data_IF_560813581401
#
_entry.id   IF_560813581401
#
_cell.length_a   1.000
_cell.length_b   1.000
_cell.length_c   1.000
_cell.angle_alpha   90.00
_cell.angle_beta   90.00
_cell.angle_gamma   90.00
#
_symmetry.space_group_name_H-M   'P 1'
#
loop_
_entity.id
_entity.type
_entity.pdbx_description
1 polymer ?
#
# COMPACT_ATOMS: atom_id res chain seq x y z
N UNK A 1 -19.38 -24.54 11.73
CA UNK A 1 -18.00 -25.19 11.00
C UNK A 1 -16.90 -24.29 11.07
N UNK A 2 -15.39 -25.07 11.51
CA UNK A 2 -14.68 -24.03 11.52
C UNK A 2 -14.11 -23.83 9.71
N UNK A 3 -13.72 -22.78 10.17
CA UNK A 3 -12.91 -22.19 8.51
C UNK A 3 -12.05 -23.69 7.68
N UNK A 4 -11.21 -23.84 8.63
CA UNK A 4 -10.46 -25.59 8.29
C UNK A 4 -11.44 -26.25 7.77
N UNK A 5 -12.23 -26.78 8.38
CA UNK A 5 -13.19 -28.06 7.85
C UNK A 5 -14.24 -27.24 6.07
N UNK A 6 -14.48 -25.75 6.08
CA UNK A 6 -14.73 -25.07 4.69
C UNK A 6 -14.13 -25.64 3.73
N UNK A 7 -12.75 -25.79 4.02
CA UNK A 7 -11.47 -25.99 2.96
C UNK A 7 -11.56 -27.21 2.91
N UNK A 8 -12.29 -28.49 3.52
CA UNK A 8 -12.04 -29.46 3.34
C UNK A 8 -13.02 -30.68 2.05
N UNK A 9 -14.05 -29.76 2.53
CA UNK A 9 -16.08 -30.03 1.82
C UNK A 9 -15.54 -28.91 0.10
N UNK A 10 -14.68 -28.14 -0.21
CA UNK A 10 -14.86 -27.61 -1.25
C UNK A 10 -13.66 -28.42 -2.30
N UNK A 11 -13.26 -29.07 -1.72
CA UNK A 11 -12.15 -29.64 -3.11
C UNK A 11 -12.68 -31.16 -3.68
N UNK A 12 -13.80 -31.58 -2.90
CA UNK A 12 -14.34 -32.99 -3.90
C UNK A 12 -15.89 -33.15 -4.76
N UNK A 13 -16.33 -31.58 -5.31
CA UNK A 13 -17.38 -31.46 -5.97
C UNK A 13 -17.23 -30.42 -7.49
N UNK A 14 -17.46 -31.29 -8.16
CA UNK A 14 -17.33 -31.36 -9.87
C UNK A 14 -18.20 -30.67 -10.53
N UNK A 15 -18.26 -29.33 -11.30
CA UNK A 15 -18.91 -29.14 -12.17
C UNK A 15 -20.57 -28.64 -12.67
N UNK A 16 -20.96 -28.20 -11.79
CA UNK A 16 -22.05 -27.18 -12.56
C UNK A 16 -22.42 -26.23 -11.49
N UNK A 17 -21.48 -25.19 -10.98
CA UNK A 17 -21.76 -24.36 -9.31
C UNK A 17 -21.37 -22.81 -9.88
N UNK A 18 -22.16 -22.24 -9.65
CA UNK A 18 -22.78 -20.56 -9.70
C UNK A 18 -21.20 -20.22 -10.28
N UNK A 19 -21.13 -19.65 -10.97
CA UNK A 19 -19.63 -18.61 -11.38
C UNK A 19 -19.25 -18.11 -10.39
N UNK A 20 -20.00 -17.31 -9.57
CA UNK A 20 -19.28 -16.31 -8.45
C UNK A 20 -19.52 -16.93 -7.25
N UNK A 21 -19.78 -18.02 -6.76
CA UNK A 21 -19.85 -18.88 -5.66
C UNK A 21 -18.11 -19.50 -5.85
N UNK A 22 -17.75 -20.06 -6.91
CA UNK A 22 -16.28 -20.08 -7.03
C UNK A 22 -15.39 -18.87 -7.16
N UNK A 23 -15.76 -17.59 -7.66
CA UNK A 23 -15.14 -16.62 -6.92
C UNK A 23 -14.34 -16.26 -5.46
N UNK A 24 -15.90 -16.26 -4.91
CA UNK A 24 -15.52 -15.70 -3.34
C UNK A 24 -14.92 -16.50 -2.87
N UNK A 25 -14.77 -17.64 -2.77
CA UNK A 25 -14.09 -18.85 -2.22
C UNK A 25 -12.72 -19.22 -2.94
N UNK A 26 -12.00 -18.96 -4.19
CA UNK A 26 -11.07 -18.75 -5.00
C UNK A 26 -10.58 -17.68 -4.83
N UNK A 27 -10.83 -16.58 -4.29
CA UNK A 27 -9.69 -15.29 -4.32
C UNK A 27 -10.11 -14.79 -2.79
N UNK A 28 -11.21 -15.20 -1.72
CA UNK A 28 -11.31 -14.72 -0.28
C UNK A 28 -10.44 -14.89 0.50
N UNK A 29 -10.48 -16.18 0.37
CA UNK A 29 -10.03 -17.31 1.45
C UNK A 29 -8.64 -17.20 1.53
N UNK A 30 -7.91 -17.82 -0.12
CA UNK A 30 -6.49 -17.23 0.07
C UNK A 30 -5.90 -15.61 0.03
N UNK A 31 -6.35 -14.51 0.16
CA UNK A 31 -6.59 -13.21 0.95
C UNK A 31 -6.28 -13.22 2.11
N UNK A 32 -7.36 -14.03 3.19
CA UNK A 32 -7.47 -13.92 4.45
C UNK A 32 -6.22 -14.89 4.55
N UNK A 33 -5.28 -15.55 4.22
CA UNK A 33 -4.46 -16.35 4.50
C UNK A 33 -3.16 -16.07 4.17
N UNK A 34 -2.38 -15.08 2.98
CA UNK A 34 -1.89 -14.36 2.98
C UNK A 34 -1.56 -13.10 3.77
N UNK A 35 -2.91 -12.48 4.31
CA UNK A 35 -2.56 -11.26 5.02
C UNK A 35 -2.36 -11.98 6.67
N UNK A 36 -2.93 -12.98 6.83
CA UNK A 36 -2.40 -13.94 8.31
C UNK A 36 -0.72 -14.28 8.66
N UNK A 37 -0.13 -14.24 7.61
CA UNK A 37 1.00 -15.11 7.67
C UNK A 37 2.38 -13.87 7.98
N UNK A 38 1.96 -13.01 8.57
CA UNK A 38 2.52 -11.98 9.40
C UNK A 38 2.49 -11.82 10.35
N UNK A 39 1.51 -12.29 11.22
CA UNK A 39 0.39 -12.28 12.61
C UNK A 39 1.45 -12.86 13.63
N UNK A 40 2.37 -14.05 13.04
CA UNK A 40 2.90 -14.40 13.99
C UNK A 40 4.50 -13.90 14.56
N UNK A 41 4.99 -13.27 13.40
CA UNK A 41 6.00 -12.20 13.81
C UNK A 41 5.78 -10.84 14.65
N UNK A 42 4.53 -10.58 14.26
CA UNK A 42 4.12 -9.54 14.83
C UNK A 42 3.41 -9.73 16.76
N UNK A 43 3.15 -10.88 16.87
CA UNK A 43 2.70 -11.95 17.92
C UNK A 43 3.85 -11.35 19.01
N UNK A 44 5.36 -11.28 18.44
CA UNK A 44 6.09 -10.83 19.71
C UNK A 44 6.24 -9.93 20.45
N UNK A 45 5.56 -9.12 19.74
CA UNK A 45 5.30 -7.86 20.72
C UNK A 45 3.59 -7.59 21.07
N UNK A 46 3.13 -8.43 21.24
CA UNK A 46 1.58 -8.02 21.52
C UNK A 46 1.13 -8.14 22.55
N UNK A 47 0.01 -7.45 23.04
CA UNK A 47 -0.37 -7.24 24.49
C UNK A 47 -1.80 -7.93 24.64
N UNK A 48 -2.05 -8.87 25.64
CA UNK A 48 -3.52 -9.37 25.92
C UNK A 48 -4.16 -8.32 26.47
N UNK A 49 -5.88 -8.84 25.57
CA UNK A 49 -6.40 -7.95 25.91
C UNK A 49 -7.45 -8.15 26.75
N UNK A 50 -7.94 -7.27 27.83
CA UNK A 50 -8.69 -7.90 29.14
C UNK A 50 -9.89 -8.29 28.52
N UNK A 51 -10.39 -9.17 29.03
CA UNK A 51 -11.73 -9.60 29.19
C UNK A 51 -13.12 -8.24 28.90
N UNK A 52 -12.36 -7.93 29.71
CA UNK A 52 -14.06 -6.48 29.22
C UNK A 52 -13.57 -5.96 27.84
N UNK A 53 -12.65 -5.56 27.84
CA UNK A 53 -12.12 -4.78 26.12
C UNK A 53 -12.37 -5.82 24.91
N UNK A 54 -11.83 -7.20 25.39
CA UNK A 54 -12.47 -8.24 24.65
C UNK A 54 -13.66 -8.64 23.76
N UNK A 55 -14.55 -8.07 25.09
CA UNK A 55 -16.14 -8.59 24.92
C UNK A 55 -16.64 -7.37 24.32
N UNK A 56 -16.48 -6.38 24.14
CA UNK A 56 -16.84 -4.72 23.78
C UNK A 56 -16.36 -5.32 22.42
N UNK A 57 -15.01 -5.58 21.64
CA UNK A 57 -14.65 -5.89 20.39
C UNK A 57 -15.56 -7.24 19.94
N UNK A 58 -15.66 -8.07 20.41
CA UNK A 58 -16.76 -9.31 20.11
C UNK A 58 -18.19 -8.99 20.03
N UNK A 59 -19.04 -7.94 20.68
CA UNK A 59 -19.63 -7.04 20.73
C UNK A 59 -19.88 -6.48 19.51
N UNK A 60 -19.10 -5.00 19.41
CA UNK A 60 -19.18 -4.68 18.31
C UNK A 60 -19.15 -5.44 16.73
N UNK A 61 -18.52 -6.28 16.91
CA UNK A 61 -18.29 -7.17 15.55
C UNK A 61 -19.34 -8.01 15.05
N UNK A 62 -19.83 -8.83 16.28
CA UNK A 62 -21.10 -9.40 15.95
C UNK A 62 -22.32 -8.92 15.52
N UNK A 63 -22.47 -7.74 15.79
CA UNK A 63 -23.37 -6.53 14.96
C UNK A 63 -23.18 -6.52 13.81
N UNK A 64 -21.94 -6.01 13.23
CA UNK A 64 -21.69 -5.69 12.18
C UNK A 64 -21.63 -7.35 11.07
N UNK A 65 -21.11 -8.42 11.01
CA UNK A 65 -20.74 -9.60 10.87
C UNK A 65 -21.68 -10.72 11.32
N UNK A 66 -23.20 -10.34 11.79
CA UNK A 66 -24.29 -11.08 11.96
C UNK A 66 -23.75 -11.96 12.99
N UNK A 67 -23.31 -12.52 13.84
CA UNK A 67 -22.09 -13.19 14.61
C UNK A 67 -20.99 -14.09 13.65
N UNK A 68 -20.46 -13.69 12.30
CA UNK A 68 -19.65 -14.17 12.25
C UNK A 68 -18.46 -13.67 11.98
N UNK A 69 -18.31 -13.72 13.56
CA UNK A 69 -16.86 -13.41 14.32
C UNK A 69 -15.62 -14.26 13.63
N UNK A 70 -15.65 -15.78 13.68
CA UNK A 70 -14.67 -16.73 12.94
C UNK A 70 -14.19 -16.01 11.60
N UNK A 71 -14.58 -14.81 10.76
CA UNK A 71 -14.07 -14.35 9.78
C UNK A 71 -13.11 -13.80 10.36
N UNK A 72 -12.63 -13.02 11.79
CA UNK A 72 -11.58 -12.59 12.09
C UNK A 72 -10.52 -13.07 12.93
N UNK A 73 -9.28 -13.09 12.42
CA UNK A 73 -8.32 -13.28 13.38
C UNK A 73 -8.03 -12.32 14.11
N UNK A 74 -8.01 -13.25 15.62
CA UNK A 74 -8.38 -11.92 16.95
C UNK A 74 -7.14 -11.92 17.69
N UNK A 75 -5.67 -12.56 16.94
CA UNK A 75 -4.50 -12.11 17.23
C UNK A 75 -4.25 -10.57 16.69
N UNK A 76 -4.97 -9.97 16.02
CA UNK A 76 -4.96 -8.98 15.57
C UNK A 76 -5.23 -7.68 16.69
N UNK A 77 -5.86 -8.23 17.60
CA UNK A 77 -6.60 -7.32 18.35
C UNK A 77 -5.19 -7.14 19.53
N UNK A 78 -4.79 -8.50 19.73
CA UNK A 78 -3.47 -8.55 20.89
C UNK A 78 -2.71 -7.15 20.47
N UNK A 79 -2.21 -7.84 19.26
CA UNK A 79 -1.07 -6.83 18.34
C UNK A 79 -1.83 -4.97 18.60
N UNK A 80 -2.86 -4.81 18.38
CA UNK A 80 -3.17 -3.46 18.29
C UNK A 80 -3.32 -2.91 19.26
N UNK A 81 -3.81 -3.59 20.68
CA UNK A 81 -3.72 -3.56 22.15
C UNK A 81 -2.41 -2.95 22.45
N UNK A 82 -1.26 -3.78 21.91
CA UNK A 82 0.06 -2.94 22.48
C UNK A 82 0.34 -1.47 21.57
N UNK A 83 -0.33 -1.06 21.15
CA UNK A 83 0.06 0.17 20.70
C UNK A 83 -1.25 1.53 21.27
N UNK A 84 -2.33 0.77 21.01
CA UNK A 84 -3.68 1.95 21.36
C UNK A 84 -3.52 2.04 22.76
N UNK A 85 -3.45 3.56 23.10
CA UNK A 85 -3.27 4.06 24.44
C UNK A 85 -4.84 4.08 24.41
N UNK A 86 -6.19 4.17 24.13
CA UNK A 86 -7.69 4.30 24.43
C UNK A 86 -8.16 3.06 24.09
N UNK A 87 -8.13 2.33 25.05
CA UNK A 87 -8.91 1.07 25.01
C UNK A 87 -9.98 0.63 24.07
N UNK A 88 -10.87 1.75 24.32
CA UNK A 88 -12.43 2.10 24.32
C UNK A 88 -12.47 2.05 22.46
N UNK A 89 -11.03 2.19 21.77
CA UNK A 89 -11.02 2.34 20.57
C UNK A 89 -10.55 0.86 20.18
N UNK A 90 -10.60 0.16 20.50
CA UNK A 90 -9.63 -1.21 19.65
C UNK A 90 -10.65 -1.96 19.04
N UNK A 91 -11.93 -1.75 19.69
CA UNK A 91 -12.98 -1.94 18.82
C UNK A 91 -13.22 -1.93 17.16
N UNK A 92 -12.69 -0.86 16.98
CA UNK A 92 -12.50 0.22 15.55
C UNK A 92 -11.63 -0.63 14.95
N UNK A 93 -10.18 -1.57 15.07
CA UNK A 93 -9.42 -1.84 14.62
C UNK A 93 -10.07 -2.70 13.80
N UNK A 94 -9.41 -2.83 12.67
CA UNK A 94 -9.67 -4.17 11.43
C UNK A 94 -8.85 -4.94 11.26
N UNK A 95 -8.79 -6.60 11.34
CA UNK A 95 -7.68 -7.56 10.95
C UNK A 95 -7.45 -6.84 9.76
N UNK A 96 -6.44 -6.96 9.03
CA UNK A 96 -5.59 -6.55 7.73
C UNK A 96 -6.36 -8.00 6.71
N UNK A 97 -6.28 -9.44 7.15
CA UNK A 97 -7.03 -10.66 6.74
C UNK A 97 -8.02 -10.35 6.10
N UNK A 98 -9.10 -9.77 7.01
CA UNK A 98 -10.46 -9.14 7.01
C UNK A 98 -10.91 -7.90 6.04
N UNK A 99 -9.75 -6.82 6.32
CA UNK A 99 -9.44 -5.73 5.31
C UNK A 99 -9.13 -6.00 4.11
N UNK A 100 -8.45 -6.87 3.36
CA UNK A 100 -8.17 -6.62 2.40
C UNK A 100 -8.69 -7.96 1.09
N UNK A 101 -9.70 -9.16 2.01
CA UNK A 101 -10.43 -9.95 1.68
C UNK A 101 -11.47 -9.19 1.18
N UNK A 102 -12.20 -8.46 2.45
CA UNK A 102 -13.73 -7.50 1.96
C UNK A 102 -13.42 -6.33 2.25
N UNK A 103 -13.16 -5.51 2.81
CA UNK A 103 -13.23 -3.76 2.82
C UNK A 103 -12.75 -3.11 1.46
N UNK A 104 -11.29 -3.45 1.37
CA UNK A 104 -10.58 -3.68 0.14
C UNK A 104 -11.08 -4.42 -1.12
N UNK A 105 -11.52 -4.85 -1.39
CA UNK A 105 -12.25 -5.45 -2.40
C UNK A 105 -13.56 -4.51 -2.73
N UNK A 106 -14.52 -4.05 -1.72
CA UNK A 106 -14.96 -3.38 -1.80
C UNK A 106 -15.54 -1.68 -2.14
N UNK A 107 -14.37 -1.51 -1.79
CA UNK A 107 -14.05 0.01 -2.11
C UNK A 107 -13.17 0.24 -2.49
N UNK A 108 -12.16 -0.83 -3.52
CA UNK A 108 -10.67 0.08 -4.47
C UNK A 108 -11.40 -1.02 -5.60
N UNK A 109 -12.52 -1.83 -5.65
CA UNK A 109 -12.78 -2.80 -6.90
C UNK A 109 -11.45 -3.27 -7.37
N UNK A 110 -10.85 -4.18 -6.64
CA UNK A 110 -9.23 -4.76 -7.39
C UNK A 110 -8.72 -5.05 -8.65
N UNK A 111 -10.08 -5.60 -9.84
CA UNK A 111 -10.07 -5.81 -10.66
C UNK A 111 -9.99 -4.75 -11.97
N UNK A 112 -10.18 -3.35 -11.70
CA UNK A 112 -10.71 -2.25 -12.42
C UNK A 112 -9.33 -1.38 -12.06
N UNK A 113 -9.12 -1.43 -10.77
CA UNK A 113 -7.85 -0.41 -10.28
C UNK A 113 -6.71 -1.48 -10.52
N UNK A 114 -6.46 -2.45 -10.88
CA UNK A 114 -5.34 -2.83 -10.98
C UNK A 114 -4.92 -2.67 -12.69
N UNK A 115 -6.00 -2.68 -13.17
CA UNK A 115 -5.52 -2.09 -15.12
C UNK A 115 -5.23 -0.90 -14.90
N UNK A 116 -5.50 0.01 -14.28
CA UNK A 116 -5.18 1.37 -14.57
C UNK A 116 -3.73 1.78 -13.51
N UNK A 117 -3.12 0.93 -12.82
CA UNK A 117 -2.00 0.83 -11.87
C UNK A 117 -0.73 0.15 -12.74
N UNK A 118 -0.56 1.10 -13.99
CA UNK A 118 0.77 1.11 -14.57
C UNK A 118 1.45 2.45 -14.57
N UNK A 119 2.71 2.03 -14.34
CA UNK A 119 3.27 3.49 -14.14
C UNK A 119 4.03 4.00 -15.38
N UNK A 120 3.86 3.37 -16.77
CA UNK A 120 4.02 4.05 -17.76
C UNK A 120 3.28 4.99 -18.08
N UNK A 121 1.92 4.93 -17.78
CA UNK A 121 0.77 6.24 -17.63
C UNK A 121 0.66 6.98 -16.98
N UNK A 122 1.45 7.09 -15.96
CA UNK A 122 1.38 7.74 -14.50
C UNK A 122 1.59 9.15 -15.04
N UNK A 123 2.06 9.35 -15.75
CA UNK A 123 2.46 10.92 -16.13
C UNK A 123 1.05 11.52 -17.03
N UNK A 124 0.77 10.85 -17.75
CA UNK A 124 -0.84 10.99 -18.39
C UNK A 124 -1.92 10.85 -17.72
N UNK A 125 -1.70 9.90 -16.61
CA UNK A 125 -2.92 9.36 -15.41
C UNK A 125 -2.97 10.85 -14.34
N UNK A 126 -1.58 11.45 -14.02
CA UNK A 126 -1.55 12.42 -13.29
C UNK A 126 -1.46 13.81 -13.71
N UNK A 127 -1.85 14.09 -14.75
CA UNK A 127 -1.39 15.24 -15.90
C UNK A 127 -1.82 16.37 -14.59
N UNK A 128 -1.56 17.12 -14.40
CA UNK A 128 -1.91 18.75 -13.67
C UNK A 128 -0.91 18.41 -12.34
N UNK A 129 -0.19 17.64 -11.68
CA UNK A 129 0.52 17.73 -10.76
C UNK A 129 1.98 17.14 -10.91
N UNK A 130 2.98 17.02 -10.20
CA UNK A 130 3.97 16.65 -10.45
C UNK A 130 4.42 14.97 -9.82
N UNK A 131 4.91 14.72 -11.02
CA UNK A 131 5.21 13.75 -11.13
C UNK A 131 7.09 13.18 -10.95
N UNK A 132 7.59 11.77 -10.99
CA UNK A 132 8.48 11.44 -11.68
C UNK A 132 8.86 11.84 -13.02
N UNK A 133 9.77 12.02 -13.41
CA UNK A 133 10.20 12.68 -14.69
C UNK A 133 10.91 11.52 -15.68
N UNK A 134 9.69 11.08 -16.70
CA UNK A 134 10.12 9.71 -17.18
C UNK A 134 10.99 10.00 -18.22
N UNK A 135 12.07 9.24 -18.21
CA UNK A 135 13.36 9.31 -19.22
C UNK A 135 13.03 8.10 -21.00
N UNK A 136 12.52 7.52 -20.51
CA UNK A 136 12.37 6.70 -21.28
C UNK A 136 11.66 5.08 -20.99
N UNK A 137 11.05 4.47 -21.84
CA UNK A 137 10.41 3.16 -20.93
C UNK A 137 10.49 1.40 -22.33
N UNK A 138 10.33 0.74 -22.25
CA UNK A 138 10.43 -0.67 -22.35
C UNK A 138 9.15 -1.23 -22.26
N UNK A 139 8.79 -1.85 -23.58
CA UNK A 139 7.29 -2.64 -23.62
C UNK A 139 7.02 -3.58 -24.78
N UNK A 140 7.47 -4.59 -24.41
CA UNK A 140 7.95 -5.80 -25.20
C UNK A 140 9.36 -5.91 -25.82
N UNK A 141 9.12 -5.68 -27.02
CA UNK A 141 10.44 -5.64 -27.70
C UNK A 141 10.64 -4.05 -28.30
N UNK A 142 9.54 -3.51 -27.39
CA UNK A 142 10.39 -1.86 -28.22
C UNK A 142 10.51 -1.00 -27.30
N UNK A 143 11.25 0.46 -27.55
CA UNK A 143 11.91 1.36 -26.52
C UNK A 143 10.65 2.30 -27.20
N UNK A 144 10.67 3.42 -26.00
CA UNK A 144 10.16 4.58 -26.35
C UNK A 144 10.41 5.58 -25.77
N UNK A 145 10.83 6.64 -25.87
CA UNK A 145 10.92 8.33 -25.35
C UNK A 145 10.05 8.35 -24.45
N UNK A 146 9.78 10.09 -23.51
CA UNK A 146 9.06 10.30 -22.31
C UNK A 146 7.64 9.94 -23.03
N UNK A 147 7.83 10.26 -24.21
CA UNK A 147 6.25 10.76 -24.79
C UNK A 147 5.66 9.59 -25.71
N UNK A 148 6.12 8.47 -25.36
CA UNK A 148 5.99 7.06 -26.45
C UNK A 148 5.92 7.16 -27.78
N UNK A 149 6.79 7.98 -28.06
CA UNK A 149 7.57 7.93 -29.56
C UNK A 149 8.46 6.74 -29.52
N UNK A 150 8.10 5.79 -30.65
CA UNK A 150 9.17 4.91 -30.89
C UNK A 150 10.44 4.83 -30.88
N UNK A 151 11.28 4.39 -30.62
CA UNK A 151 13.18 4.86 -30.46
C UNK A 151 13.63 3.73 -30.75
N UNK A 152 15.12 3.96 -31.29
CA UNK A 152 16.06 2.77 -31.27
C UNK A 152 16.72 2.19 -29.86
N UNK A 153 16.75 1.25 -29.91
CA UNK A 153 17.98 0.99 -28.79
C UNK A 153 19.19 1.82 -28.25
N UNK A 154 20.05 2.06 -29.27
CA UNK A 154 21.03 3.31 -29.55
C UNK A 154 20.68 4.57 -28.65
N UNK A 155 19.38 5.39 -28.80
CA UNK A 155 18.45 6.34 -28.84
C UNK A 155 18.43 5.77 -27.31
N UNK A 156 17.68 4.97 -26.61
CA UNK A 156 16.87 4.48 -25.29
C UNK A 156 18.56 4.65 -24.59
N UNK A 157 19.15 4.01 -24.95
CA UNK A 157 20.70 4.38 -23.99
C UNK A 157 21.02 5.43 -23.91
N UNK A 158 21.28 6.58 -25.14
CA UNK A 158 21.78 7.57 -25.29
C UNK A 158 20.82 8.67 -23.72
N UNK A 159 19.35 8.22 -23.99
CA UNK A 159 19.00 9.27 -22.75
C UNK A 159 19.22 8.71 -21.75
N UNK A 160 19.17 7.23 -21.18
CA UNK A 160 19.58 6.99 -20.03
C UNK A 160 21.19 7.54 -19.37
N UNK A 161 21.82 7.69 -20.34
CA UNK A 161 23.54 8.26 -20.08
C UNK A 161 23.60 9.37 -19.86
N UNK A 162 22.42 10.14 -20.69
CA UNK A 162 23.03 11.67 -20.33
C UNK A 162 22.43 11.55 -18.65
N UNK A 163 21.83 11.83 -18.61
CA UNK A 163 21.16 11.57 -16.97
C UNK A 163 21.87 11.00 -16.59
N UNK A 164 23.27 10.55 -16.21
CA UNK A 164 23.65 9.82 -15.62
C UNK A 164 23.43 8.94 -14.78
N UNK A 165 22.55 9.24 -13.88
CA UNK A 165 22.06 7.67 -13.05
C UNK A 165 20.35 8.29 -13.53
N UNK A 166 19.87 6.84 -13.14
CA UNK A 166 18.49 6.99 -13.78
C UNK A 166 17.52 5.74 -12.99
N UNK A 167 16.14 5.80 -12.13
CA UNK A 167 15.69 4.62 -12.01
C UNK A 167 14.86 3.65 -12.57
N UNK A 168 15.01 2.32 -12.79
CA UNK A 168 14.64 1.58 -13.79
C UNK A 168 13.63 0.38 -12.78
N UNK A 169 12.43 0.80 -13.04
CA UNK A 169 11.07 0.35 -12.41
C UNK A 169 10.33 -0.52 -13.29
N UNK A 170 9.93 -1.87 -12.84
CA UNK A 170 8.94 -3.00 -13.27
C UNK A 170 7.62 -1.99 -13.63
N UNK A 171 7.11 -2.03 -14.56
CA UNK A 171 6.02 -1.06 -14.85
C UNK A 171 4.62 -1.51 -13.97
N UNK A 172 4.71 -3.10 -14.04
CA UNK A 172 3.26 -3.28 -13.49
C UNK A 172 3.25 -4.10 -11.98
N UNK A 173 2.92 -4.42 -10.85
CA UNK A 173 2.57 -5.68 -9.86
C UNK A 173 3.96 -5.46 -9.47
N UNK A 174 4.65 -4.28 -9.38
CA UNK A 174 5.92 -4.43 -8.31
C UNK A 174 5.62 -4.23 -7.04
N UNK A 175 5.51 -5.50 -6.17
CA UNK A 175 5.76 -4.78 -4.43
C UNK A 175 6.77 -4.34 -3.74
N UNK A 176 6.77 -3.35 -2.55
CA UNK A 176 8.02 -3.51 -1.70
C UNK A 176 9.15 -3.31 -2.65
N UNK A 177 9.58 -2.60 -3.42
CA UNK A 177 10.99 -2.07 -3.65
C UNK A 177 11.64 -3.47 -4.93
N UNK A 178 11.23 -4.56 -4.71
CA UNK A 178 12.34 -5.73 -5.12
C UNK A 178 12.40 -5.56 -6.57
N UNK A 179 11.66 -4.53 -7.62
CA UNK A 179 11.92 -4.76 -8.99
C UNK A 179 12.22 -2.83 -9.27
N UNK A 180 12.86 -2.43 -8.13
CA UNK A 180 13.63 -1.13 -8.38
C UNK A 180 15.21 -1.28 -8.22
N UNK A 181 15.57 -0.98 -9.51
CA UNK A 181 16.90 -0.66 -10.13
C UNK A 181 17.35 0.78 -10.23
N UNK A 182 18.33 1.44 -9.55
CA UNK A 182 19.58 2.30 -9.73
C UNK A 182 20.35 1.88 -10.77
N UNK A 183 20.66 2.39 -12.23
CA UNK A 183 21.73 2.41 -13.10
C UNK A 183 22.50 3.69 -12.96
N UNK A 184 23.53 4.00 -12.86
CA UNK A 184 24.63 4.43 -12.75
C UNK A 184 25.71 4.58 -13.85
N UNK A 185 25.82 5.53 -14.95
CA UNK A 185 26.37 5.75 -16.25
C UNK A 185 27.70 5.71 -15.84
N UNK A 186 28.17 6.25 -14.66
CA UNK A 186 29.49 6.07 -14.22
C UNK A 186 30.42 4.47 -13.83
N UNK A 187 29.08 3.53 -13.50
CA UNK A 187 29.37 2.42 -12.56
C UNK A 187 28.96 1.21 -13.27
N UNK A 188 28.01 1.38 -14.32
CA UNK A 188 27.47 0.12 -14.97
C UNK A 188 27.67 0.79 -16.78
N UNK A 189 27.64 -0.23 -17.41
CA UNK A 189 28.11 0.10 -18.50
C UNK A 189 26.56 -0.21 -19.23
N UNK A 190 26.28 -0.03 -20.57
CA UNK A 190 24.77 0.10 -21.14
C UNK A 190 24.23 -1.43 -21.37
N UNK A 191 25.14 -2.39 -21.57
CA UNK A 191 24.77 -4.00 -21.60
C UNK A 191 23.84 -4.00 -20.12
N UNK A 192 24.75 -4.32 -19.27
CA UNK A 192 24.18 -4.17 -17.97
C UNK A 192 22.51 -3.71 -18.29
N UNK A 193 22.46 -2.51 -18.43
CA UNK A 193 20.58 -2.03 -18.72
C UNK A 193 20.18 -2.59 -18.95
N UNK A 194 20.70 -3.16 -20.61
CA UNK A 194 19.98 -3.73 -21.43
C UNK A 194 19.78 -4.92 -21.38
N UNK A 195 20.06 -6.06 -20.48
CA UNK A 195 20.36 -7.04 -19.62
C UNK A 195 19.37 -6.83 -18.59
N UNK A 196 19.17 -6.16 -17.89
CA UNK A 196 18.24 -5.88 -16.90
C UNK A 196 16.51 -5.78 -17.55
N UNK A 197 16.33 -4.99 -18.26
CA UNK A 197 15.15 -4.65 -18.96
C UNK A 197 14.70 -5.54 -19.90
N UNK A 198 15.63 -6.40 -20.46
CA UNK A 198 15.22 -7.59 -21.25
C UNK A 198 14.73 -8.56 -20.32
N UNK A 199 14.81 -8.67 -19.17
CA UNK A 199 14.44 -10.33 -18.75
C UNK A 199 13.10 -9.50 -17.77
N UNK A 200 11.75 -10.55 -17.80
CA UNK A 200 10.65 -10.53 -16.73
C UNK A 200 10.95 -10.42 -15.65
N UNK A 201 10.59 -8.85 -14.95
CA UNK A 201 10.15 -8.68 -13.36
C UNK A 201 10.10 -10.19 -12.73
N UNK A 202 11.14 -10.16 -11.44
CA UNK A 202 11.00 -12.07 -10.89
C UNK A 202 10.18 -12.01 -10.33
N UNK A 203 8.99 -11.44 -10.58
CA UNK A 203 7.66 -11.52 -9.85
C UNK A 203 6.33 -12.01 -10.79
N UNK A 204 6.66 -11.91 -12.13
CA UNK A 204 5.90 -12.37 -13.07
C UNK A 204 5.43 -14.15 -12.54
N UNK A 205 4.26 -14.43 -12.37
CA UNK A 205 3.63 -16.17 -12.38
C UNK A 205 3.03 -15.98 -13.52
N UNK A 206 2.44 -14.60 -14.42
CA UNK A 206 1.92 -14.58 -15.58
C UNK A 206 3.03 -14.22 -16.72
N UNK A 207 2.84 -14.73 -18.16
CA UNK A 207 3.56 -14.12 -18.93
C UNK A 207 3.31 -12.49 -19.49
N UNK A 208 3.42 -11.52 -18.20
CA UNK A 208 3.34 -10.19 -18.39
C UNK A 208 5.15 -10.09 -19.29
N UNK A 209 4.68 -8.92 -20.59
CA UNK A 209 6.31 -9.28 -20.87
C UNK A 209 7.47 -8.18 -20.07
N UNK A 210 8.21 -7.39 -20.70
CA UNK A 210 9.42 -6.46 -19.92
C UNK A 210 8.60 -5.24 -20.25
N UNK A 211 7.78 -4.86 -19.25
CA UNK A 211 7.49 -3.34 -19.21
C UNK A 211 8.14 -2.66 -18.12
N UNK A 212 8.71 -1.54 -18.42
CA UNK A 212 9.69 -1.18 -17.43
C UNK A 212 9.51 0.17 -17.70
N UNK A 213 9.25 1.65 -16.69
CA UNK A 213 9.27 2.54 -16.48
C UNK A 213 10.84 2.94 -16.16
N UNK A 214 11.56 3.90 -17.15
CA UNK A 214 13.07 4.73 -16.75
C UNK A 214 12.66 5.71 -16.42
N UNK A 215 13.03 6.61 -15.18
CA UNK A 215 12.88 7.30 -14.10
C UNK A 215 13.91 8.47 -13.85
N UNK A 216 13.80 9.52 -13.65
CA UNK A 216 14.74 10.21 -13.18
C UNK A 216 14.70 10.29 -11.89
N UNK A 217 16.70 10.24 -11.51
CA UNK A 217 16.40 10.26 -9.54
C UNK A 217 15.42 11.58 -8.71
N UNK A 218 14.74 11.48 -8.19
CA UNK A 218 14.11 13.12 -7.23
C UNK A 218 15.30 13.05 -5.94
N UNK A 219 15.96 14.08 -6.38
CA UNK A 219 16.40 14.73 -5.08
C UNK A 219 15.27 15.12 -3.97
N UNK A 220 15.38 14.84 -3.02
CA UNK A 220 14.87 15.28 -1.93
C UNK A 220 15.01 16.75 -1.38
N UNK A 221 13.70 17.03 -0.48
CA UNK A 221 13.75 18.39 0.01
C UNK A 221 14.72 17.90 1.74
N UNK A 222 15.82 19.58 1.51
CA UNK A 222 16.69 19.13 2.80
C UNK A 222 16.30 18.90 4.01
N UNK A 223 14.71 19.15 4.57
CA UNK A 223 14.49 18.42 5.56
C UNK A 223 14.00 17.06 5.46
N UNK A 224 13.23 17.15 4.34
CA UNK A 224 13.09 15.32 4.14
C UNK A 224 14.90 14.36 4.45
N UNK A 225 15.21 15.16 3.71
CA UNK A 225 16.88 13.82 4.25
C UNK A 225 17.36 14.02 5.25
N UNK A 226 16.70 15.02 6.22
CA UNK A 226 17.30 14.81 7.94
C UNK A 226 16.31 13.28 8.41
N UNK A 227 15.50 13.14 7.77
CA UNK A 227 15.07 11.53 8.10
C UNK A 227 15.78 10.54 7.52
N UNK A 228 16.31 10.51 6.64
CA UNK A 228 17.31 9.82 5.81
C UNK A 228 18.10 10.53 4.64
N UNK A 229 19.19 10.33 4.44
CA UNK A 229 19.42 10.86 3.29
C UNK A 229 20.22 9.78 2.22
N UNK A 230 19.74 8.63 3.06
CA UNK A 230 20.27 7.38 1.73
C UNK A 230 19.24 6.90 0.75
N UNK A 231 18.00 7.13 1.37
CA UNK A 231 16.90 6.74 0.54
C UNK A 231 15.88 8.38 0.22
N UNK A 232 15.39 8.11 -0.82
CA UNK A 232 13.90 9.18 -0.54
C UNK A 232 12.86 8.51 0.29
N UNK A 233 13.03 9.74 1.19
CA UNK A 233 11.56 9.85 2.50
C UNK A 233 10.53 9.70 1.89
N UNK A 234 9.16 9.13 1.66
CA UNK A 234 8.11 8.88 1.20
C UNK A 234 7.20 8.92 2.02
N UNK A 235 6.21 10.16 1.82
CA UNK A 235 4.65 10.35 2.87
C UNK A 235 3.88 9.15 2.20
N UNK A 236 3.45 8.11 2.71
CA UNK A 236 2.31 6.99 2.07
C UNK A 236 1.22 7.60 3.17
N UNK A 237 0.35 8.24 2.42
CA UNK A 237 -1.06 8.74 2.46
C UNK A 237 -2.22 8.21 2.24
N UNK A 238 -3.28 7.41 2.97
CA UNK A 238 -4.29 7.11 2.60
C UNK A 238 -5.92 7.47 2.50
N UNK A 239 -6.12 7.64 1.03
CA UNK A 239 -7.17 8.69 1.22
C UNK A 239 -8.61 8.19 0.46
N UNK A 240 -9.40 8.13 1.48
CA UNK A 240 -11.16 7.91 1.21
C UNK A 240 -11.89 9.26 0.01
N UNK A 241 -12.58 8.59 -0.64
CA UNK A 241 -13.49 9.44 -1.02
C UNK A 241 -15.24 8.45 -1.15
N UNK A 242 -16.04 9.37 0.32
CA UNK A 242 -17.06 8.61 0.58
C UNK A 242 -18.20 9.76 0.87
N UNK A 243 -19.39 9.21 0.65
CA UNK A 243 -20.25 10.22 0.03
C UNK A 243 -19.76 11.75 -0.10
N UNK A 244 -19.14 11.79 -1.26
CA UNK A 244 -19.46 12.82 -1.94
C UNK A 244 -18.67 13.63 -0.41
N UNK A 245 -17.42 13.13 0.04
CA UNK A 245 -16.71 14.10 0.31
C UNK A 245 -15.04 13.54 0.38
N UNK A 246 -13.95 14.05 0.18
CA UNK A 246 -12.61 13.87 0.39
C UNK A 246 -12.48 13.42 2.02
N UNK A 247 -11.28 12.41 1.73
CA UNK A 247 -11.05 12.22 3.48
C UNK A 247 -9.73 11.93 3.34
N UNK A 248 -8.80 12.37 4.06
CA UNK A 248 -7.55 11.95 4.00
C UNK A 248 -7.69 11.21 5.69
N UNK A 249 -7.50 9.78 4.98
CA UNK A 249 -7.75 8.90 6.03
C UNK A 249 -6.42 8.79 7.84
N UNK A 250 -5.44 8.86 6.75
CA UNK A 250 -4.15 8.25 7.95
C UNK A 250 -2.36 8.68 6.80
N UNK A 251 -2.13 9.19 7.78
CA UNK A 251 -0.59 9.48 6.59
C UNK A 251 0.95 8.64 7.64
N UNK A 252 1.55 8.40 6.96
CA UNK A 252 2.73 7.35 7.71
C UNK A 252 4.19 8.38 6.76
N UNK A 253 5.15 8.32 7.40
CA UNK A 253 6.77 8.58 6.88
C UNK A 253 7.50 7.36 6.78
N UNK A 254 8.36 6.71 5.80
CA UNK A 254 8.72 5.68 5.43
C UNK A 254 10.10 6.57 5.74
N UNK A 255 10.67 5.20 5.76
CA UNK A 255 12.61 5.65 6.43
C UNK A 255 13.26 4.31 5.92
N UNK A 256 14.17 4.47 4.92
CA UNK A 256 15.04 3.45 4.29
C UNK A 256 16.06 3.66 6.04
N UNK A 257 16.21 2.19 6.12
CA UNK A 257 17.37 2.19 7.02
C UNK A 257 18.63 0.89 6.55
N UNK A 258 19.80 0.82 7.25
CA UNK A 258 20.81 0.57 6.71
C UNK A 258 21.85 1.07 5.52
N UNK A 259 21.54 2.21 5.24
CA UNK A 259 21.72 2.73 3.55
C UNK A 259 21.13 2.43 2.60
N UNK A 260 20.25 1.66 2.34
CA UNK A 260 19.13 1.74 1.18
C UNK A 260 18.94 2.92 0.76
N UNK A 261 18.59 2.12 -1.23
CA UNK A 261 18.26 3.88 -1.85
C UNK A 261 16.68 3.82 -1.88
N UNK A 262 15.68 2.96 -1.23
CA UNK A 262 14.68 2.61 -1.04
C UNK A 262 14.29 2.61 0.56
N UNK A 263 12.97 3.34 1.17
CA UNK A 263 12.62 3.53 2.16
C UNK A 263 11.59 2.53 2.51
N UNK A 264 10.94 1.47 1.39
CA UNK A 264 9.91 0.37 1.79
C UNK A 264 10.31 -0.47 3.28
N UNK A 265 9.99 -0.65 3.81
CA UNK A 265 9.37 -1.91 5.30
C UNK A 265 10.60 -3.40 4.83
N UNK A 266 9.62 -3.68 3.72
CA UNK A 266 10.06 -4.53 3.13
C UNK A 266 11.57 -5.20 2.69
N UNK A 267 12.05 -3.87 2.99
CA UNK A 267 13.41 -3.60 2.61
C UNK A 267 14.37 -3.35 3.90
N UNK A 268 13.48 -3.53 5.03
CA UNK A 268 14.23 -3.45 6.04
C UNK A 268 14.24 -2.03 6.85
N UNK A 269 13.25 -1.00 5.94
CA UNK A 269 12.89 -0.08 6.58
C UNK A 269 11.81 0.37 7.78
N UNK A 270 11.81 1.47 8.26
CA UNK A 270 10.95 1.86 9.54
C UNK A 270 9.78 2.78 9.00
N UNK A 271 8.86 2.94 9.56
CA UNK A 271 7.41 4.03 9.27
C UNK A 271 7.16 4.58 10.74
N UNK A 272 6.93 5.94 10.54
CA UNK A 272 6.48 6.56 11.57
C UNK A 272 5.51 7.36 11.03
N UNK A 273 4.15 7.19 12.38
CA UNK A 273 3.10 8.07 12.11
C UNK A 273 2.98 9.46 11.64
N UNK A 274 2.55 10.30 11.12
CA UNK A 274 2.14 11.26 10.84
C UNK A 274 1.20 12.03 11.16
N UNK A 275 0.74 13.66 12.37
CA UNK A 275 -0.22 13.50 12.56
C UNK A 275 -1.10 14.40 11.29
N UNK A 276 -2.10 14.03 11.17
CA UNK A 276 -2.76 15.15 10.05
C UNK A 276 -3.31 16.28 10.25
N UNK A 277 -3.52 16.46 11.29
CA UNK A 277 -3.75 17.75 11.33
C UNK A 277 -2.29 19.12 10.99
N UNK A 278 -1.68 18.58 11.85
CA UNK A 278 -0.35 19.34 12.03
C UNK A 278 0.73 19.59 10.96
N UNK A 279 0.57 17.52 10.37
CA UNK A 279 1.68 17.32 9.03
C UNK A 279 2.87 17.11 10.16
N UNK A 280 3.00 16.68 11.09
CA UNK A 280 4.20 16.55 11.93
C UNK A 280 4.52 15.26 12.73
N UNK A 281 5.51 14.65 12.62
CA UNK A 281 5.75 13.13 12.79
C UNK A 281 5.53 12.81 14.52
N UNK A 282 5.11 11.70 14.61
CA UNK A 282 5.23 11.18 15.69
C UNK A 282 6.01 10.99 16.05
N UNK A 283 6.34 10.33 17.68
CA UNK A 283 7.39 9.77 18.69
C UNK A 283 7.99 8.58 18.36
N UNK A 284 6.98 7.41 17.63
CA UNK A 284 7.23 6.22 17.67
C UNK A 284 7.12 5.97 15.98
N UNK A 285 8.13 4.61 15.71
CA UNK A 285 8.05 4.30 14.72
C UNK A 285 8.39 2.73 14.64
N UNK A 286 7.82 1.78 13.87
CA UNK A 286 7.83 0.73 13.29
C UNK A 286 8.22 0.18 12.61
N UNK A 287 8.90 -1.00 12.74
CA UNK A 287 9.23 -1.98 11.28
C UNK A 287 8.17 -3.00 10.74
N UNK A 288 8.36 -4.12 9.91
CA UNK A 288 7.09 -5.16 9.10
C UNK A 288 6.80 -5.88 10.59
N UNK A 289 8.10 -6.62 11.34
CA UNK A 289 7.52 -7.13 12.77
C UNK A 289 6.84 -6.84 13.71
N UNK A 290 6.99 -5.04 13.78
CA UNK A 290 6.20 -4.56 15.11
C UNK A 290 7.15 -4.09 15.78
N UNK A 291 8.09 -4.73 15.67
CA UNK A 291 9.62 -3.65 16.84
C UNK A 291 9.55 -2.49 16.26
N UNK A 292 9.71 -1.72 17.72
CA UNK A 292 9.24 -0.38 18.52
C UNK A 292 10.48 0.59 18.18
N UNK A 293 10.47 1.89 17.69
CA UNK A 293 11.94 2.55 17.79
C UNK A 293 11.88 4.21 17.76
N UNK A 294 11.97 4.81 18.95
CA UNK A 294 12.23 6.25 18.58
C UNK A 294 12.88 7.09 18.50
N UNK A 295 13.90 6.44 17.59
CA UNK A 295 15.16 7.52 17.06
C UNK A 295 15.34 6.48 15.56
N UNK A 296 15.76 6.48 14.69
CA UNK A 296 16.29 6.37 13.30
C UNK A 296 17.53 5.67 13.85
N UNK A 297 17.90 4.73 13.43
CA UNK A 297 19.04 3.71 13.52
C UNK A 297 20.49 4.49 13.02
N UNK A 298 20.42 5.65 11.68
CA UNK A 298 20.99 6.23 11.35
C UNK A 298 21.36 7.46 11.45
N UNK A 299 19.95 8.47 11.21
CA UNK A 299 19.81 9.92 11.04
C UNK A 299 19.18 10.55 12.70
N UNK A 300 19.02 8.86 13.43
CA UNK A 300 18.67 9.69 15.23
C UNK A 300 17.01 10.31 15.24
N UNK A 301 17.06 11.28 15.78
CA UNK A 301 15.49 11.70 16.20
C UNK A 301 14.93 12.26 15.37
N UNK A 302 13.54 11.18 14.88
CA UNK A 302 12.54 11.84 14.08
C UNK A 302 11.34 12.38 14.47
N UNK A 303 11.22 12.45 15.95
CA UNK A 303 10.02 12.96 16.56
C UNK A 303 9.42 14.20 16.51
N UNK A 304 8.83 14.79 16.07
CA UNK A 304 7.20 16.02 16.26
C UNK A 304 8.46 16.72 15.17
N UNK A 305 8.69 16.62 14.08
CA UNK A 305 9.05 17.07 13.18
C UNK A 305 8.42 17.58 12.04
N UNK A 306 8.32 18.95 11.49
CA UNK A 306 7.57 19.11 10.51
C UNK A 306 7.86 18.30 8.79
N UNK A 307 6.89 18.10 8.42
CA UNK A 307 6.83 17.61 6.88
C UNK A 307 6.63 18.71 5.97
N UNK A 308 7.52 19.19 5.41
CA UNK A 308 7.68 20.33 4.61
C UNK A 308 6.39 20.11 3.43
N UNK A 309 5.88 21.31 3.20
CA UNK A 309 5.22 21.73 2.23
C UNK A 309 3.94 20.67 2.49
N UNK A 310 3.34 20.22 3.56
CA UNK A 310 2.21 19.18 4.38
C UNK A 310 0.79 19.71 3.21
N UNK A 311 0.40 21.34 3.38
CA UNK A 311 -1.07 21.47 3.14
C UNK A 311 -0.67 21.19 1.35
N UNK A 312 -0.11 21.01 0.30
CA UNK A 312 0.71 21.07 -1.12
C UNK A 312 0.64 19.92 -1.03
N UNK A 313 0.80 18.66 -0.28
CA UNK A 313 0.51 17.35 -0.31
C UNK A 313 -0.68 16.79 -0.48
N UNK A 314 -1.66 17.34 1.00
CA UNK A 314 -2.98 16.81 0.79
C UNK A 314 -3.60 17.73 -0.42
N UNK A 315 -3.76 18.94 -0.98
CA UNK A 315 -4.18 19.40 -2.19
C UNK A 315 -3.50 18.64 -3.58
N UNK A 316 -2.62 18.02 -3.61
CA UNK A 316 -2.22 17.07 -5.01
C UNK A 316 -3.00 15.24 -4.07
N UNK A 317 -3.28 15.27 -3.51
CA UNK A 317 -3.99 13.62 -3.56
C UNK A 317 -4.92 14.00 -3.17
N UNK A 318 -5.65 14.97 -3.13
CA UNK A 318 -7.52 15.29 -3.00
C UNK A 318 -7.83 15.39 -4.96
N UNK A 319 -6.81 16.33 -5.10
CA UNK A 319 -6.96 16.53 -6.69
C UNK A 319 -6.90 14.70 -7.54
N UNK A 320 -5.93 14.12 -7.42
CA UNK A 320 -6.03 12.67 -7.82
C UNK A 320 -6.94 11.67 -7.03
N UNK A 321 -7.32 11.80 -5.67
CA UNK A 321 -8.76 10.97 -5.58
C UNK A 321 -9.58 11.18 -5.92
N UNK A 322 -10.07 12.45 -6.07
CA UNK A 322 -11.08 12.82 -7.04
C UNK A 322 -11.39 12.36 -8.36
N UNK A 323 -10.05 12.21 -9.10
CA UNK A 323 -9.93 11.75 -10.47
C UNK A 323 -10.40 10.23 -10.70
N UNK A 324 -9.54 9.73 -9.97
CA UNK A 324 -10.13 8.11 -9.76
C UNK A 324 -11.44 7.57 -8.69
N UNK A 325 -12.24 8.58 -8.32
CA UNK A 325 -13.30 8.17 -7.22
C UNK A 325 -14.45 6.75 -8.28
N UNK A 326 -14.19 7.82 -9.81
CA UNK A 326 -15.25 6.39 -10.17
C UNK A 326 -14.58 4.82 -10.57
N UNK A 327 -13.27 4.37 -10.22
CA UNK A 327 -12.01 3.09 -9.93
C UNK A 327 -12.00 2.84 -8.73
N UNK A 328 -12.00 3.63 -7.97
CA UNK A 328 -11.55 3.12 -6.55
C UNK A 328 -11.72 4.55 -5.42
N UNK A 329 -12.90 3.86 -3.95
CA UNK A 329 -12.82 5.25 -3.29
C UNK A 329 -11.79 5.02 -2.05
N UNK A 330 -10.98 4.09 -2.84
CA UNK A 330 -9.59 4.24 -1.51
C UNK A 330 -8.39 3.89 -2.05
N UNK A 331 -7.30 5.02 -1.73
CA UNK A 331 -6.09 4.91 -2.43
C UNK A 331 -5.07 5.21 -1.88
N UNK A 332 -3.85 4.75 -1.32
CA UNK A 332 -3.04 5.36 -1.00
C UNK A 332 -1.78 5.68 -1.26
N UNK A 333 -1.70 7.26 -1.61
CA UNK A 333 -0.30 7.54 -2.11
C UNK A 333 0.94 7.45 -1.82
N UNK A 334 1.80 7.25 -2.16
CA UNK A 334 3.33 7.69 -2.14
C UNK A 334 3.97 9.07 -2.69
N UNK A 335 3.92 10.03 -1.92
CA UNK A 335 4.88 11.69 -1.76
C UNK A 335 5.87 11.61 -1.43
N UNK A 336 6.84 11.85 -2.17
CA UNK A 336 8.06 12.62 -1.93
C UNK A 336 7.96 13.95 -1.83
N UNK A 337 8.87 14.86 -1.40
CA UNK A 337 9.19 16.32 -1.88
C UNK A 337 10.41 16.28 -1.87
N UNK A 338 10.39 17.28 -3.41
CA UNK A 338 11.84 17.46 -3.81
C UNK A 338 12.56 18.71 -3.32
N UNK A 339 13.33 18.79 -3.80
CA UNK A 339 14.30 19.84 -3.28
C UNK A 339 14.08 20.92 -3.63
N UNK A 340 12.86 21.84 -4.29
CA UNK A 340 12.31 23.11 -4.53
C UNK A 340 11.28 22.90 -3.43
N UNK A 341 10.94 21.87 -2.91
CA UNK A 341 9.47 21.70 -2.00
C UNK A 341 8.49 21.45 -2.86
N UNK A 342 8.21 21.01 -3.74
CA UNK A 342 7.15 20.48 -4.56
C UNK A 342 6.99 19.15 -4.37
N UNK A 343 5.56 18.63 -3.84
CA UNK A 343 5.18 17.14 -3.54
C UNK A 343 5.01 16.48 -5.12
N UNK A 344 6.23 15.24 -5.41
CA UNK A 344 6.39 14.80 -6.23
C UNK A 344 5.39 13.14 -6.36
N UNK A 345 4.65 12.90 -6.86
CA UNK A 345 3.86 11.39 -7.03
C UNK A 345 4.67 10.42 -7.13
N UNK A 346 5.05 9.24 -6.41
CA UNK A 346 5.79 8.28 -6.50
C UNK A 346 5.58 7.11 -6.92
N UNK A 347 4.12 7.00 -6.38
CA UNK A 347 3.33 5.70 -6.71
C UNK A 347 1.82 5.58 -6.23
N UNK A 348 0.94 5.22 -6.95
CA UNK A 348 -0.49 5.37 -6.71
C UNK A 348 -0.91 3.38 -6.23
N UNK A 349 -1.02 3.25 -5.23
CA UNK A 349 -1.58 2.20 -4.39
C UNK A 349 -3.15 1.84 -4.65
N UNK A 350 -3.45 1.85 -5.64
CA UNK A 350 -5.23 2.09 -5.99
C UNK A 350 -5.88 1.06 -5.50
N UNK A 351 -5.32 -0.07 -4.64
CA UNK A 351 -5.63 -1.35 -3.77
C UNK A 351 -4.40 -2.01 -2.62
N UNK A 352 -4.92 -2.55 -2.06
CA UNK A 352 -3.56 -2.90 -1.05
C UNK A 352 -3.23 -1.60 -0.60
N UNK A 353 -3.08 -1.12 -0.14
CA UNK A 353 -2.70 0.17 0.63
C UNK A 353 -1.51 0.31 1.79
N UNK A 354 -1.36 -0.99 2.53
CA UNK A 354 -0.78 -0.95 3.23
C UNK A 354 -1.55 -0.73 4.43
N UNK A 355 -2.42 -1.43 4.88
CA UNK A 355 -3.56 -0.93 6.22
C UNK A 355 -2.25 -0.82 7.67
N UNK A 356 -1.51 -1.79 7.52
CA UNK A 356 -1.21 -2.20 8.79
C UNK A 356 -0.37 -1.49 9.58
N UNK A 357 0.80 -0.16 9.00
CA UNK A 357 1.56 0.57 9.51
C UNK A 357 0.43 2.15 9.27
N UNK A 358 -0.54 2.05 8.90
CA UNK A 358 -1.40 2.70 8.93
C UNK A 358 -2.24 2.80 10.48
N UNK A 359 -2.87 1.58 10.58
CA UNK A 359 -3.54 1.44 12.26
C UNK A 359 -2.24 1.18 13.24
N UNK A 360 -1.30 1.08 13.21
CA UNK A 360 -0.18 0.88 13.96
C UNK A 360 -0.11 2.26 14.64
N UNK A 361 0.63 3.06 13.48
CA UNK A 361 1.17 4.27 13.75
C UNK A 361 -0.09 5.32 14.16
N UNK A 362 -1.04 5.21 14.04
CA UNK A 362 -2.13 6.29 13.91
C UNK A 362 -3.61 5.61 14.50
N UNK A 363 -3.77 4.83 14.76
CA UNK A 363 -4.83 4.40 15.32
C UNK A 363 -6.26 3.64 13.88
N UNK A 364 -7.37 3.33 14.69
CA UNK A 364 -8.04 2.29 13.57
C UNK A 364 -8.22 3.39 12.23
N UNK A 365 -8.21 2.74 10.97
CA UNK A 365 -8.10 3.33 10.36
C UNK A 365 -9.40 4.42 9.84
N UNK A 366 -10.30 4.44 9.32
CA UNK A 366 -11.47 4.74 9.99
C UNK A 366 -12.29 5.98 10.80
N UNK A 367 -11.53 5.68 12.42
CA UNK A 367 -11.50 6.55 13.40
C UNK A 367 -13.20 6.57 13.49
N UNK A 368 -13.94 7.94 13.74
CA UNK A 368 -14.88 7.55 14.07
C UNK A 368 -16.17 7.72 13.41
N UNK A 369 -15.76 7.27 11.72
CA UNK A 369 -16.01 6.78 10.75
C UNK A 369 -16.43 5.04 10.92
N UNK A 370 -15.69 4.75 11.66
CA UNK A 370 -15.90 2.95 11.36
C UNK A 370 -16.99 2.25 11.28
N UNK A 371 -17.91 2.76 12.58
CA UNK A 371 -19.52 2.22 12.99
C UNK A 371 -20.10 2.45 11.77
N UNK A 372 -19.90 3.53 10.96
CA UNK A 372 -20.77 3.80 10.00
C UNK A 372 -20.26 2.97 8.58
N UNK A 373 -19.25 3.07 8.48
CA UNK A 373 -18.67 2.41 7.40
C UNK A 373 -19.32 0.96 7.13
N UNK A 374 -18.78 0.39 8.36
CA UNK A 374 -18.89 -0.80 8.57
C UNK A 374 -20.21 -1.18 8.66
N UNK A 375 -20.93 -0.51 8.82
CA UNK A 375 -22.78 -0.89 8.64
C UNK A 375 -23.12 -0.69 7.74
N UNK A 376 -22.47 0.42 6.68
CA UNK A 376 -22.67 0.37 4.97
C UNK A 376 -21.99 -0.67 4.61
N UNK A 377 -20.49 -1.29 4.59
CA UNK A 377 -20.24 -2.44 4.10
C UNK A 377 -21.18 -3.74 3.93
N UNK A 378 -21.70 -3.66 5.39
CA UNK A 378 -22.57 -5.01 5.78
C UNK A 378 -24.08 -4.84 4.81
N UNK A 379 -24.63 -3.99 4.73
CA UNK A 379 -25.77 -3.77 3.54
C UNK A 379 -25.18 -4.11 2.24
N UNK A 380 -23.80 -2.82 1.46
CA UNK A 380 -23.80 -2.85 0.32
C UNK A 380 -22.78 -3.76 -0.39
N UNK A 381 -21.85 -4.22 0.30
CA UNK A 381 -21.02 -5.74 0.15
C UNK A 381 -21.32 -7.03 -0.48
N UNK A 382 -21.45 -6.81 -1.91
CA UNK A 382 -21.59 -7.66 -2.27
C UNK A 382 -20.70 -8.66 -2.30
N UNK A 383 -19.49 -8.73 -2.34
CA UNK A 383 -18.45 -9.94 -1.77
C UNK A 383 -18.97 -10.65 -0.56
N UNK A 384 -19.00 -9.83 0.58
CA UNK A 384 -19.22 -10.10 1.99
C UNK A 384 -20.61 -10.87 1.90
N UNK A 385 -21.74 -10.58 1.30
CA UNK A 385 -23.20 -11.70 1.62
C UNK A 385 -23.22 -12.33 0.85
N UNK A 386 -22.07 -12.73 -0.82
CA UNK A 386 -22.01 -13.79 -1.03
C UNK A 386 -21.39 -14.60 -0.24
N UNK A 387 -20.76 -14.01 0.18
CA UNK A 387 -19.33 -15.12 0.80
C UNK A 387 -20.63 -15.83 2.24
N UNK A 388 -21.20 -15.03 3.25
CA UNK A 388 -22.13 -15.53 4.03
C UNK A 388 -23.14 -16.08 3.52
N UNK A 389 -23.84 -15.59 2.40
CA UNK A 389 -25.13 -16.75 1.67
C UNK A 389 -24.30 -18.12 1.42
N UNK A 390 -23.17 -17.98 0.44
CA UNK A 390 -22.29 -19.17 0.43
C UNK A 390 -21.94 -20.26 1.34
N UNK A 391 -21.64 -20.25 2.13
CA UNK A 391 -20.90 -20.97 3.98
C UNK A 391 -22.56 -21.22 4.39
N UNK A 392 -23.92 -20.97 3.33
CA UNK A 392 -25.29 -21.93 3.96
C UNK A 392 -26.02 -20.86 5.19
N UNK A 393 -25.90 -20.30 5.04
CA UNK A 393 -26.36 -19.16 6.70
C UNK A 393 -26.96 -18.38 6.45
N UNK A 394 -28.57 -18.68 6.51
CA UNK A 394 -29.69 -17.25 6.37
C UNK A 394 -29.92 -17.28 8.03
#
# INVERSE_FOLDING_TARGET
MNYQEVKRNVLESDLCYDKRKGYVLQYMLPRMEVNDKAVPAKMRNAVDVSPEVMSDVIGFWRGILNSHTDLLNMDYFSIYNAVEQDKSKLKYYIPDSFFYAFIDEWLTHPKRSTAVDDKQLYKYLFAGVKTTEVVARKVGDCFFNSDFHKIGVEDFIELCREEGEVVVKASISSYGGHAVKFWDANKENSEQLLAYVSKPPCFYTQPYGTEYVIEKVVKQHPEMAKFNTSSINTIRIMTMIYDGRFIPLSSVLRMGVNGSRVDNCSSGGIVVGIDQESGTTKNLAYNANGDKFTVHPQSGDFSYRDIPSWDKVLDVVEKLAWRFSGISQLISWDIAIDEMGDPVVIEMNISYGELDFHQYCNGPIFGELTSEILKKFKYKSYSYNAFIGNIGIY
#
